data_IF_465602133991
#
_entry.id   IF_465602133991
#
_cell.length_a   1.000
_cell.length_b   1.000
_cell.length_c   1.000
_cell.angle_alpha   90.00
_cell.angle_beta   90.00
_cell.angle_gamma   90.00
#
_symmetry.space_group_name_H-M   'P 1'
#
loop_
_entity.id
_entity.type
_entity.pdbx_description
1 polymer ?
#
# COMPACT_ATOMS: atom_id res chain seq x y z
N UNK A 1 -20.22 -41.83 -9.19
CA UNK A 1 -19.15 -41.41 -9.20
C UNK A 1 -19.27 -40.32 -9.35
N UNK A 2 -19.15 -40.37 -9.46
CA UNK A 2 -18.47 -40.38 -9.23
C UNK A 2 -17.62 -39.16 -8.64
N UNK A 3 -16.85 -39.13 -8.94
CA UNK A 3 -16.09 -38.34 -8.83
C UNK A 3 -15.72 -37.26 -9.37
N UNK A 4 -16.43 -36.97 -10.22
CA UNK A 4 -16.39 -35.75 -10.16
C UNK A 4 -16.27 -34.82 -8.99
N UNK A 5 -14.87 -34.41 -9.18
CA UNK A 5 -14.96 -33.70 -7.62
C UNK A 5 -15.95 -32.73 -7.84
N UNK A 6 -16.85 -32.56 -6.46
CA UNK A 6 -17.51 -31.43 -6.63
C UNK A 6 -17.11 -29.71 -7.03
N UNK A 7 -17.16 -30.00 -8.10
CA UNK A 7 -16.39 -28.13 -8.61
C UNK A 7 -16.75 -26.77 -7.60
N UNK A 8 -18.25 -27.03 -7.30
CA UNK A 8 -18.61 -26.07 -6.22
C UNK A 8 -18.18 -26.28 -4.75
N UNK A 9 -17.79 -27.71 -4.61
CA UNK A 9 -17.51 -27.77 -3.05
C UNK A 9 -15.83 -27.16 -3.14
N UNK A 10 -15.30 -27.85 -3.82
CA UNK A 10 -13.66 -27.35 -4.12
C UNK A 10 -13.59 -25.80 -4.23
N UNK A 11 -14.57 -24.87 -5.51
CA UNK A 11 -14.50 -23.72 -5.59
C UNK A 11 -14.65 -23.03 -3.73
N UNK A 12 -15.80 -23.50 -3.24
CA UNK A 12 -15.79 -22.98 -2.03
C UNK A 12 -15.32 -23.23 -1.25
N UNK A 13 -14.29 -23.97 -0.70
CA UNK A 13 -13.39 -24.18 0.09
C UNK A 13 -12.27 -23.44 -0.46
N UNK A 14 -11.92 -23.20 -1.50
CA UNK A 14 -10.84 -21.75 -1.76
C UNK A 14 -11.04 -20.58 -1.89
N UNK A 15 -12.50 -20.32 -2.40
CA UNK A 15 -13.06 -19.02 -2.03
C UNK A 15 -13.48 -18.69 -0.72
N UNK A 16 -13.54 -19.33 0.15
CA UNK A 16 -14.31 -19.53 1.66
C UNK A 16 -12.82 -19.38 2.90
N UNK A 17 -12.13 -20.21 2.51
CA UNK A 17 -10.81 -20.35 3.16
C UNK A 17 -9.92 -18.79 3.27
N UNK A 18 -9.17 -19.23 1.90
CA UNK A 18 -8.38 -18.12 1.78
C UNK A 18 -8.10 -17.41 0.81
N UNK A 19 -8.37 -18.00 -0.47
CA UNK A 19 -8.62 -17.25 -2.04
C UNK A 19 -9.74 -16.21 -1.94
N UNK A 20 -11.10 -16.75 -1.49
CA UNK A 20 -12.40 -16.22 -1.76
C UNK A 20 -11.95 -15.10 -0.44
N UNK A 21 -11.52 -15.02 0.15
CA UNK A 21 -11.35 -14.31 1.60
C UNK A 21 -10.41 -12.91 0.72
N UNK A 22 -9.31 -13.45 -0.04
CA UNK A 22 -8.21 -12.54 -0.33
C UNK A 22 -8.40 -11.77 -1.29
N UNK A 23 -9.72 -12.26 -2.39
CA UNK A 23 -10.09 -11.88 -3.45
C UNK A 23 -11.32 -10.55 -2.62
N UNK A 24 -11.61 -10.64 -1.71
CA UNK A 24 -12.39 -9.31 -1.20
C UNK A 24 -11.93 -8.74 -0.20
N UNK A 25 -10.54 -8.61 -0.48
CA UNK A 25 -9.56 -7.95 -0.01
C UNK A 25 -9.13 -6.87 -0.66
N UNK A 26 -9.34 -6.70 -2.43
CA UNK A 26 -9.10 -6.07 -3.20
C UNK A 26 -9.67 -4.66 -3.07
N UNK A 27 -11.03 -4.65 -2.84
CA UNK A 27 -11.21 -3.15 -2.67
C UNK A 27 -10.51 -2.20 -1.62
N UNK A 28 -10.13 -2.57 -0.62
CA UNK A 28 -9.72 -1.99 0.63
C UNK A 28 -8.40 -1.74 0.45
N UNK A 29 -8.12 -2.80 -0.44
CA UNK A 29 -6.73 -2.93 -1.05
C UNK A 29 -6.12 -1.17 -2.17
N UNK A 30 -7.24 -1.18 -3.12
CA UNK A 30 -7.75 -0.17 -3.56
C UNK A 30 -7.30 0.95 -3.34
N UNK A 31 -7.79 1.18 -2.20
CA UNK A 31 -7.88 2.62 -1.48
C UNK A 31 -6.99 2.96 -0.55
N UNK A 32 -5.88 1.53 -0.24
CA UNK A 32 -4.61 1.75 0.77
C UNK A 32 -3.54 2.26 -0.77
N UNK A 33 -3.63 1.65 -2.07
CA UNK A 33 -2.89 2.48 -2.83
C UNK A 33 -3.20 3.30 -3.54
N UNK A 34 -3.98 3.85 -3.57
CA UNK A 34 -4.60 5.40 -4.03
C UNK A 34 -3.40 6.30 -3.20
N UNK A 35 -3.75 5.73 -1.98
CA UNK A 35 -3.49 6.60 -0.71
C UNK A 35 -1.79 6.15 -0.97
N UNK A 36 -0.76 5.34 -0.86
CA UNK A 36 0.49 5.59 -1.23
C UNK A 36 0.79 6.34 -2.52
N UNK A 37 0.21 5.91 -3.82
CA UNK A 37 0.12 6.91 -4.69
C UNK A 37 0.28 8.17 -4.89
N UNK A 38 -1.15 8.61 -4.17
CA UNK A 38 -0.75 10.01 -3.98
C UNK A 38 0.75 10.70 -3.03
N UNK A 39 0.80 9.70 -1.72
CA UNK A 39 2.70 10.10 -1.26
C UNK A 39 3.25 10.37 -2.00
N UNK A 40 3.43 8.70 -3.19
CA UNK A 40 4.53 8.87 -4.10
C UNK A 40 4.75 10.23 -4.74
N UNK A 41 3.18 10.51 -5.79
CA UNK A 41 3.92 12.09 -6.09
C UNK A 41 3.79 12.99 -5.68
N UNK A 42 3.86 13.31 -4.57
CA UNK A 42 4.11 14.30 -3.35
C UNK A 42 5.60 14.10 -2.77
N UNK A 43 5.95 12.81 -3.45
CA UNK A 43 7.26 12.65 -2.89
C UNK A 43 8.19 13.04 -3.64
N UNK A 44 7.86 12.76 -5.15
CA UNK A 44 8.81 12.96 -6.55
C UNK A 44 8.67 14.47 -6.64
N UNK A 45 7.70 15.11 -6.24
CA UNK A 45 7.67 16.47 -6.16
C UNK A 45 9.15 17.24 -5.05
N UNK A 46 8.95 16.74 -4.01
CA UNK A 46 9.71 17.05 -3.11
C UNK A 46 11.28 17.09 -3.90
N UNK A 47 11.46 15.48 -4.15
CA UNK A 47 12.62 15.21 -4.79
C UNK A 47 13.40 16.08 -6.06
N UNK A 48 12.28 16.34 -6.82
CA UNK A 48 12.49 17.29 -7.63
C UNK A 48 13.17 18.22 -7.20
N UNK A 49 13.48 19.03 -5.85
CA UNK A 49 13.95 19.89 -5.40
C UNK A 49 14.50 20.25 -4.12
N UNK A 50 14.68 18.58 -3.53
CA UNK A 50 15.91 18.17 -2.64
C UNK A 50 15.65 17.15 -2.65
N UNK A 51 17.16 16.30 -2.92
CA UNK A 51 17.68 15.43 -3.09
C UNK A 51 17.45 14.19 -1.80
N UNK A 52 17.18 15.08 -0.63
CA UNK A 52 17.00 14.39 0.50
C UNK A 52 15.79 13.25 0.53
N UNK A 53 14.77 13.55 -0.25
CA UNK A 53 13.84 13.07 -0.46
C UNK A 53 13.41 11.83 -1.38
N UNK A 54 14.75 11.55 -2.10
CA UNK A 54 14.86 10.52 -3.32
C UNK A 54 15.14 8.93 -3.08
N UNK A 55 15.28 8.85 -1.85
CA UNK A 55 15.22 7.58 -0.94
C UNK A 55 13.71 7.50 -1.01
N UNK A 56 13.26 8.14 -0.06
CA UNK A 56 11.78 8.07 0.38
C UNK A 56 10.80 8.01 -1.03
N UNK A 57 11.00 8.71 -1.55
CA UNK A 57 10.09 8.65 -3.12
C UNK A 57 10.08 7.20 -4.00
N UNK A 58 11.81 6.07 -4.12
CA UNK A 58 11.93 5.61 -4.06
C UNK A 58 11.66 4.19 -3.47
N UNK A 59 11.76 4.03 -2.30
CA UNK A 59 11.17 3.01 -1.17
C UNK A 59 9.55 3.10 -1.73
N UNK A 60 8.70 4.36 -1.58
CA UNK A 60 7.55 4.14 -1.91
C UNK A 60 7.11 3.73 -3.22
N UNK A 61 7.81 4.21 -4.18
CA UNK A 61 8.15 3.50 -5.82
C UNK A 61 7.45 2.28 -5.47
N UNK A 62 8.77 1.31 -4.82
CA UNK A 62 8.61 -0.44 -5.29
C UNK A 62 7.48 -0.68 -4.43
N UNK A 63 7.01 0.11 -3.11
CA UNK A 63 6.20 -0.08 -2.04
C UNK A 63 4.65 -0.13 -3.56
N UNK A 64 4.62 0.46 -3.66
CA UNK A 64 3.31 0.66 -4.87
C UNK A 64 3.57 -0.18 -5.66
N UNK A 65 4.30 -0.33 -6.32
CA UNK A 65 4.32 -1.72 -7.29
C UNK A 65 4.06 -2.86 -6.55
N UNK A 66 4.61 -3.24 -5.99
CA UNK A 66 4.41 -4.21 -5.17
C UNK A 66 2.55 -4.55 -4.62
N UNK A 67 2.25 -3.92 -3.70
CA UNK A 67 0.60 -3.68 -3.92
C UNK A 67 -0.02 -3.76 -5.15
N UNK A 68 0.37 -3.20 -6.49
CA UNK A 68 -0.61 -2.87 -7.28
C UNK A 68 -0.27 -4.45 -7.77
N UNK A 69 0.78 -4.84 -8.02
CA UNK A 69 0.78 -6.51 -8.43
C UNK A 69 -0.11 -7.40 -7.85
N UNK A 70 0.42 -7.45 -6.38
CA UNK A 70 -0.89 -7.81 -5.77
C UNK A 70 -2.18 -8.21 -5.78
N UNK A 71 -2.76 -6.82 -6.38
CA UNK A 71 -4.12 -6.28 -6.70
C UNK A 71 -4.83 -7.38 -7.93
N UNK A 72 -3.71 -7.31 -8.23
CA UNK A 72 -3.47 -7.64 -9.94
C UNK A 72 -3.80 -9.28 -9.84
N UNK A 73 -3.03 -9.80 -9.01
CA UNK A 73 -3.00 -11.61 -8.55
C UNK A 73 -4.57 -11.67 -7.82
N UNK A 74 -4.87 -10.52 -7.00
CA UNK A 74 -6.55 -11.03 -6.71
C UNK A 74 -7.68 -11.07 -7.00
N UNK A 75 -7.70 -9.88 -8.05
CA UNK A 75 -8.72 -9.02 -9.24
C UNK A 75 -8.92 -9.77 -10.28
N UNK A 76 -7.65 -10.41 -10.97
CA UNK A 76 -7.58 -10.73 -12.00
C UNK A 76 -7.70 -9.92 -13.21
N UNK A 77 -7.34 -8.35 -12.70
CA UNK A 77 -7.26 -7.32 -13.78
C UNK A 77 -6.55 -6.11 -13.03
N UNK A 78 -5.59 -5.39 -13.60
CA UNK A 78 -5.00 -4.49 -13.06
C UNK A 78 -5.83 -2.80 -12.71
N UNK A 79 -4.87 -2.72 -11.58
CA UNK A 79 -5.95 -1.35 -10.27
C UNK A 79 -6.27 -0.44 -11.13
N UNK A 80 -7.51 -0.15 -11.22
CA UNK A 80 -7.84 1.31 -11.83
C UNK A 80 -7.51 2.73 -11.18
N UNK A 81 -6.45 3.36 -11.89
CA UNK A 81 -5.73 4.69 -11.32
C UNK A 81 -7.14 5.70 -10.32
N UNK A 82 -6.88 5.80 -9.04
CA UNK A 82 -7.53 6.40 -8.28
C UNK A 82 -6.86 7.51 -7.86
N UNK A 83 -7.29 8.87 -8.48
CA UNK A 83 -6.25 10.46 -8.11
C UNK A 83 -6.75 11.11 -6.58
N UNK A 84 -6.04 11.17 -5.85
CA UNK A 84 -6.03 11.41 -4.62
C UNK A 84 -5.02 12.66 -4.61
N UNK A 85 -5.73 13.75 -4.96
CA UNK A 85 -4.44 14.94 -5.40
C UNK A 85 -3.90 15.24 -4.16
N UNK A 86 -2.44 15.21 -3.79
CA UNK A 86 -1.57 15.59 -2.67
C UNK A 86 -2.18 17.17 -2.32
N UNK A 87 -1.60 17.55 -1.21
CA UNK A 87 -2.05 19.02 -0.69
C UNK A 87 -0.67 19.99 -1.29
N UNK A 88 -1.04 21.14 -2.36
CA UNK A 88 0.18 22.63 -2.70
C UNK A 88 0.25 23.11 -0.92
N UNK A 89 1.70 23.65 -0.87
CA UNK A 89 1.42 24.63 -0.02
C UNK A 89 3.24 24.51 0.46
N UNK A 90 3.39 24.51 1.69
CA UNK A 90 5.07 24.68 2.13
C UNK A 90 5.60 22.89 2.20
N UNK A 91 7.06 23.06 2.55
CA UNK A 91 7.10 21.78 2.55
C UNK A 91 6.86 20.90 3.91
N UNK A 92 7.23 21.70 4.86
CA UNK A 92 6.65 21.89 6.23
C UNK A 92 4.60 21.26 5.79
N UNK A 93 3.85 21.86 5.26
CA UNK A 93 2.79 21.46 5.42
C UNK A 93 2.77 20.01 4.42
N UNK A 94 3.68 20.20 3.82
CA UNK A 94 3.53 18.84 2.76
C UNK A 94 3.55 17.40 3.53
N UNK A 95 4.32 17.90 4.69
CA UNK A 95 4.81 16.58 5.37
C UNK A 95 4.22 16.63 6.50
N UNK A 96 3.35 17.38 6.96
CA UNK A 96 2.42 17.04 8.04
C UNK A 96 0.86 16.72 7.33
N UNK A 97 0.92 16.34 6.25
CA UNK A 97 -0.01 15.45 5.67
C UNK A 97 0.53 14.33 4.96
N UNK A 98 1.89 14.23 4.96
CA UNK A 98 2.64 12.73 4.44
C UNK A 98 2.58 12.00 5.25
N UNK A 99 3.13 12.41 6.86
CA UNK A 99 3.04 11.37 7.88
C UNK A 99 2.12 10.82 8.07
N UNK A 100 1.03 11.44 8.75
CA UNK A 100 -0.65 10.73 9.19
C UNK A 100 -0.81 9.87 7.68
N UNK A 101 -0.72 10.25 6.29
CA UNK A 101 -1.23 9.32 5.68
C UNK A 101 -0.44 8.43 5.38
N UNK A 102 1.06 7.86 5.63
CA UNK A 102 1.71 6.61 5.40
C UNK A 102 1.63 5.89 6.50
N UNK A 103 1.40 6.36 7.85
CA UNK A 103 1.06 5.65 9.14
C UNK A 103 -0.68 5.27 9.05
N UNK A 104 -1.83 5.63 8.41
CA UNK A 104 -2.77 5.00 7.98
C UNK A 104 -2.65 3.91 6.90
N UNK A 105 -1.94 4.51 5.59
CA UNK A 105 -1.09 2.88 5.29
C UNK A 105 -0.99 1.54 5.57
N UNK A 106 0.06 2.14 6.48
CA UNK A 106 0.97 1.39 7.40
C UNK A 106 -0.10 0.20 8.71
N UNK A 107 -1.08 0.86 8.99
CA UNK A 107 -2.15 0.66 10.01
C UNK A 107 -2.92 -0.23 9.00
N UNK A 108 -3.75 0.02 8.12
CA UNK A 108 -4.69 -0.38 7.20
C UNK A 108 -3.64 -2.00 6.75
N UNK A 109 -3.02 -1.84 5.80
CA UNK A 109 -1.87 -2.94 5.82
C UNK A 109 -1.97 -4.11 7.13
N UNK A 110 -1.57 -3.68 8.15
CA UNK A 110 -1.43 -4.23 9.31
C UNK A 110 -2.89 -5.00 9.70
N UNK A 111 -4.30 -4.68 9.49
CA UNK A 111 -5.39 -4.61 10.04
C UNK A 111 -5.55 -5.77 8.45
N UNK A 112 -5.06 -5.55 7.49
CA UNK A 112 -5.80 -6.52 6.49
C UNK A 112 -4.79 -7.84 6.14
N UNK A 113 -3.95 -7.69 7.08
CA UNK A 113 -2.91 -8.80 7.07
C UNK A 113 -3.54 -9.95 7.69
N UNK A 114 -4.14 -9.42 8.93
CA UNK A 114 -4.73 -10.65 10.31
C UNK A 114 -6.29 -10.94 9.56
N UNK A 115 -6.66 -10.58 7.69
CA UNK A 115 -7.53 -11.43 6.94
C UNK A 115 -7.09 -12.30 5.96
N UNK A 116 -6.03 -11.89 6.06
CA UNK A 116 -5.06 -12.48 4.66
C UNK A 116 -4.37 -13.86 5.15
N UNK A 117 -4.03 -14.88 3.79
CA UNK A 117 -3.14 -15.87 4.48
C UNK A 117 -2.03 -15.97 3.12
N UNK A 118 -0.98 -16.91 4.04
CA UNK A 118 -0.06 -17.69 2.81
C UNK A 118 0.51 -15.85 2.44
N UNK A 119 0.89 -16.69 1.19
CA UNK A 119 2.09 -15.58 0.11
C UNK A 119 1.23 -13.88 0.68
N UNK A 120 -0.01 -13.87 0.34
CA UNK A 120 -0.72 -12.44 0.60
C UNK A 120 -0.84 -11.80 1.64
N UNK A 121 -0.67 -12.68 2.90
CA UNK A 121 -0.76 -12.23 4.02
C UNK A 121 1.32 -11.77 4.47
N UNK A 122 1.80 -12.45 3.85
CA UNK A 122 3.08 -11.97 3.89
C UNK A 122 3.59 -11.00 2.87
N UNK A 123 3.12 -10.70 2.05
CA UNK A 123 3.26 -9.84 1.16
C UNK A 123 2.85 -8.15 1.99
N UNK A 124 1.59 -8.49 2.63
CA UNK A 124 0.86 -7.38 3.46
C UNK A 124 1.66 -6.98 4.80
N UNK A 125 1.97 -8.20 4.77
CA UNK A 125 2.36 -7.91 6.51
C UNK A 125 4.39 -7.14 6.38
N UNK A 126 5.00 -7.17 5.02
CA UNK A 126 5.81 -6.83 4.83
C UNK A 126 5.63 -5.25 4.22
N UNK A 127 4.99 -5.04 3.57
CA UNK A 127 4.55 -3.95 3.17
C UNK A 127 3.95 -2.73 4.00
N UNK A 128 3.64 -3.22 5.40
CA UNK A 128 3.31 -2.64 6.03
C UNK A 128 4.17 -1.91 6.98
N UNK A 129 5.21 -3.04 7.40
CA UNK A 129 6.42 -2.68 7.73
C UNK A 129 7.42 -2.12 6.77
N UNK A 130 7.36 -1.91 5.15
CA UNK A 130 7.97 -1.15 5.02
C UNK A 130 7.50 0.20 4.64
N UNK A 131 6.32 0.33 4.87
CA UNK A 131 5.46 1.72 5.18
C UNK A 131 5.44 2.47 6.69
N UNK A 132 6.00 2.04 7.97
CA UNK A 132 6.27 2.23 8.94
C UNK A 132 8.00 2.52 8.85
N UNK A 133 8.57 2.19 8.03
CA UNK A 133 10.33 2.78 8.12
C UNK A 133 10.07 3.93 7.14
N UNK A 134 8.92 3.67 5.86
CA UNK A 134 8.90 5.14 5.67
C UNK A 134 8.30 6.36 6.19
N UNK A 135 7.64 5.75 7.24
CA UNK A 135 7.19 7.04 7.89
C UNK A 135 8.66 7.37 8.49
N UNK A 136 9.37 6.80 9.17
CA UNK A 136 10.29 6.99 10.52
C UNK A 136 11.21 7.95 9.57
N UNK A 137 11.72 7.51 8.18
CA UNK A 137 12.29 8.24 7.24
C UNK A 137 11.92 9.84 7.02
N UNK A 138 10.69 9.26 6.35
CA UNK A 138 10.04 10.94 6.35
C UNK A 138 9.83 12.17 7.65
N UNK A 139 9.59 11.18 8.36
CA UNK A 139 10.29 11.87 10.58
C UNK A 139 11.41 12.47 10.20
N UNK A 140 12.09 11.97 10.19
CA UNK A 140 13.62 12.13 9.76
C UNK A 140 13.39 13.59 9.08
N UNK A 141 13.18 13.30 8.10
CA UNK A 141 13.21 14.98 7.13
C UNK A 141 11.97 16.16 7.54
N UNK A 142 11.46 15.49 7.97
CA UNK A 142 11.02 16.70 8.88
C UNK A 142 11.43 17.42 10.14
N UNK A 143 12.02 16.60 10.81
CA UNK A 143 13.32 16.75 12.11
C UNK A 143 14.66 17.56 10.97
N UNK A 144 14.67 17.50 10.00
CA UNK A 144 16.09 18.58 9.47
C UNK A 144 15.49 19.84 8.92
N UNK A 145 14.18 19.82 8.69
CA UNK A 145 13.61 21.30 7.79
C UNK A 145 13.41 21.75 9.23
N UNK A 146 13.20 21.27 10.43
CA UNK A 146 12.48 22.17 11.47
C UNK A 146 14.15 22.61 12.26
N UNK A 147 14.61 22.10 11.82
CA UNK A 147 16.05 22.14 12.59
C UNK A 147 16.86 23.21 11.76
N UNK A 148 16.76 23.82 10.73
CA UNK A 148 16.97 24.86 9.78
C UNK A 148 16.30 25.62 9.78
#
# INVERSE_FOLDING_TARGET
MEHKIDEAAVWQRVTGSDAGRQVLLAPELLNVLAQMESCLRLLNQLARSNRSYSAAAHSQRQQTVRLSGLIYLLDGSPPAAQHITPPSGSRAQQLFWLLPTIERCAARLNELTAKAAGLTRDTLKELAVQQQMLWNQCLNLLGQLTMT
#
